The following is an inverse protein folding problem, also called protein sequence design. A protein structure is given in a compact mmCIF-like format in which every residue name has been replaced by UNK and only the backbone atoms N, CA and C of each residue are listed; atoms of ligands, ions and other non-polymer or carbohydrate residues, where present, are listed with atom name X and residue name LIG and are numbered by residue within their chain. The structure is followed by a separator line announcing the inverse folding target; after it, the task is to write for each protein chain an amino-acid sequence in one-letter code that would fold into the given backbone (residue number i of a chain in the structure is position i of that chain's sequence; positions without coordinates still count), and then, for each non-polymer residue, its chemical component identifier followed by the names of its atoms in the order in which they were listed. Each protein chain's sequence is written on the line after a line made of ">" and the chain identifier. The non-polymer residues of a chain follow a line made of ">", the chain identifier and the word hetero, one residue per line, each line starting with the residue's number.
data_IF_495793869860
#
_entry.id   IF_495793869860
#
_cell.length_a   1.000
_cell.length_b   1.000
_cell.length_c   1.000
_cell.angle_alpha   90.00
_cell.angle_beta   90.00
_cell.angle_gamma   90.00
#
_symmetry.space_group_name_H-M   'P 1'
#
loop_
_entity.id
_entity.type
_entity.pdbx_description
1 polymer ?
#
# COMPACT_ATOMS: atom_id res chain seq x y z
N UNK A 1 18.93 -20.17 -3.83
CA UNK A 1 17.73 -20.19 -5.22
C UNK A 1 18.13 -19.12 -6.31
N UNK A 2 18.12 -19.22 -7.37
CA UNK A 2 18.61 -18.44 -8.59
C UNK A 2 17.47 -17.47 -8.39
N UNK A 3 17.56 -15.90 -8.73
CA UNK A 3 17.13 -14.61 -8.94
C UNK A 3 17.45 -14.51 -9.91
N UNK A 4 16.11 -13.94 -10.42
CA UNK A 4 16.04 -13.15 -12.17
C UNK A 4 15.95 -11.89 -11.88
N UNK A 5 16.79 -11.34 -12.70
CA UNK A 5 17.17 -10.02 -12.64
C UNK A 5 17.34 -9.18 -13.93
N UNK A 6 16.34 -8.08 -14.63
CA UNK A 6 16.80 -7.50 -15.40
C UNK A 6 17.78 -6.29 -15.47
N UNK A 7 18.83 -6.18 -16.39
CA UNK A 7 19.41 -5.16 -16.54
C UNK A 7 19.26 -4.34 -17.43
N UNK A 8 19.25 -2.15 -17.01
CA UNK A 8 18.53 -1.49 -17.55
C UNK A 8 19.11 -0.36 -17.02
N UNK A 9 19.33 0.39 -18.39
CA UNK A 9 19.78 2.01 -17.82
C UNK A 9 18.65 2.94 -17.37
N UNK A 10 18.53 3.59 -15.83
CA UNK A 10 17.71 4.60 -15.51
C UNK A 10 18.28 5.94 -15.68
N UNK A 11 17.68 6.44 -15.78
CA UNK A 11 18.23 8.39 -14.84
C UNK A 11 17.73 7.86 -13.32
N UNK A 12 18.69 8.58 -12.78
CA UNK A 12 18.65 8.66 -11.23
C UNK A 12 17.68 9.69 -11.09
N UNK A 13 16.69 9.15 -10.00
CA UNK A 13 15.82 9.98 -9.34
C UNK A 13 16.17 11.42 -8.85
N UNK A 14 17.51 11.43 -8.16
CA UNK A 14 17.89 12.28 -7.40
C UNK A 14 18.87 12.88 -8.54
N UNK A 15 19.16 12.57 -9.44
CA UNK A 15 20.30 13.29 -10.74
C UNK A 15 20.10 12.90 -11.75
N UNK A 16 20.12 13.71 -13.03
CA UNK A 16 19.79 13.24 -14.29
C UNK A 16 20.84 12.37 -14.96
N UNK A 17 21.25 11.56 -14.22
CA UNK A 17 22.81 10.76 -14.39
C UNK A 17 22.32 9.05 -14.82
N UNK A 18 22.73 9.27 -15.96
CA UNK A 18 22.28 7.69 -16.46
C UNK A 18 22.70 6.54 -15.93
N UNK A 19 22.43 5.76 -15.45
CA UNK A 19 22.99 4.68 -14.21
C UNK A 19 22.73 3.09 -14.81
N UNK A 20 23.52 2.38 -15.30
CA UNK A 20 23.40 1.22 -15.74
C UNK A 20 22.87 0.04 -14.28
N UNK A 21 21.75 -0.51 -14.37
CA UNK A 21 21.17 -1.17 -12.79
C UNK A 21 20.84 -2.25 -12.93
N UNK A 22 20.90 -3.39 -11.58
CA UNK A 22 20.35 -4.37 -11.88
C UNK A 22 18.98 -4.72 -11.05
N UNK A 23 17.69 -4.15 -11.61
CA UNK A 23 16.50 -4.65 -10.92
C UNK A 23 15.89 -6.08 -10.51
N UNK A 24 15.68 -6.18 -9.39
CA UNK A 24 14.97 -7.24 -8.66
C UNK A 24 13.61 -7.26 -8.83
N UNK A 25 12.71 -7.72 -8.79
CA UNK A 25 11.36 -7.42 -8.98
C UNK A 25 10.56 -8.86 -8.70
N UNK A 26 9.23 -8.21 -7.02
CA UNK A 26 8.50 -9.43 -6.95
C UNK A 26 8.98 -11.20 -6.54
N UNK A 27 10.21 -10.57 -6.22
CA UNK A 27 11.07 -12.18 -5.81
C UNK A 27 11.03 -12.22 -4.25
N UNK A 28 11.10 -13.86 -4.28
CA UNK A 28 11.50 -14.02 -2.42
C UNK A 28 12.79 -14.33 -2.43
N UNK A 29 13.64 -12.80 -1.68
CA UNK A 29 14.78 -12.98 -1.32
C UNK A 29 15.39 -14.13 -0.06
N UNK A 30 15.37 -15.15 -0.37
CA UNK A 30 16.46 -16.07 0.70
C UNK A 30 17.69 -15.19 1.56
N UNK A 31 17.93 -16.12 2.34
CA UNK A 31 18.75 -15.67 3.55
C UNK A 31 20.40 -16.78 2.78
N UNK A 32 20.17 -17.45 1.60
CA UNK A 32 21.33 -17.71 1.07
C UNK A 32 22.59 -16.88 0.59
N UNK A 33 23.30 -17.16 1.11
CA UNK A 33 25.02 -16.38 0.48
C UNK A 33 25.54 -17.03 -0.19
N UNK A 34 26.47 -16.70 -1.34
CA UNK A 34 25.87 -15.62 -2.22
C UNK A 34 24.33 -16.22 -3.31
N UNK A 35 23.76 -14.84 -3.64
CA UNK A 35 22.74 -15.03 -4.53
C UNK A 35 23.03 -15.32 -5.72
N UNK A 36 22.61 -16.20 -6.71
CA UNK A 36 22.86 -16.39 -7.74
C UNK A 36 21.79 -15.37 -8.62
N UNK A 37 22.41 -14.70 -9.44
CA UNK A 37 21.58 -13.69 -10.27
C UNK A 37 21.59 -14.06 -11.61
N UNK A 38 20.66 -14.65 -12.45
CA UNK A 38 20.00 -15.19 -13.70
C UNK A 38 19.58 -13.76 -14.71
N UNK A 39 19.79 -12.95 -15.39
CA UNK A 39 19.60 -12.17 -16.25
C UNK A 39 20.43 -11.70 -17.63
N UNK A 40 20.26 -11.33 -18.63
CA UNK A 40 21.05 -11.01 -19.72
C UNK A 40 21.59 -9.53 -19.31
N UNK A 41 22.45 -9.15 -19.61
CA UNK A 41 23.23 -7.63 -19.84
C UNK A 41 22.80 -7.08 -21.16
N UNK A 42 23.15 -5.92 -21.41
CA UNK A 42 23.38 -5.18 -22.58
C UNK A 42 24.47 -5.32 -23.23
N UNK A 43 24.45 -5.73 -24.53
CA UNK A 43 25.88 -5.79 -25.36
C UNK A 43 26.98 -4.94 -24.65
N UNK A 44 27.99 -5.97 -24.57
CA UNK A 44 29.39 -5.21 -23.68
C UNK A 44 29.32 -5.09 -22.32
N UNK A 45 27.94 -5.08 -21.76
CA UNK A 45 28.12 -4.92 -20.14
C UNK A 45 28.12 -6.22 -19.44
N UNK A 46 28.77 -6.02 -18.01
CA UNK A 46 29.06 -6.85 -17.39
C UNK A 46 28.58 -6.67 -15.84
N UNK A 47 28.78 -7.53 -14.84
CA UNK A 47 28.07 -7.07 -13.80
C UNK A 47 28.66 -5.81 -13.11
N UNK A 48 30.34 -6.03 -13.59
CA UNK A 48 31.43 -4.69 -13.11
C UNK A 48 30.66 -3.45 -13.54
N UNK A 49 29.47 -3.49 -14.10
CA UNK A 49 29.28 -2.36 -15.01
C UNK A 49 27.77 -1.34 -14.33
N UNK A 50 27.75 -2.60 -13.20
CA UNK A 50 26.17 -2.33 -12.67
C UNK A 50 26.81 -1.38 -11.42
N UNK A 51 25.79 -0.08 -11.31
CA UNK A 51 26.07 0.92 -10.55
C UNK A 51 25.12 1.16 -9.01
N UNK A 52 24.32 0.49 -9.24
CA UNK A 52 22.84 0.75 -8.50
C UNK A 52 22.05 -1.08 -8.63
N UNK A 53 21.74 -1.12 -7.05
CA UNK A 53 21.25 -2.68 -7.43
C UNK A 53 19.33 -2.58 -6.94
N UNK A 54 18.59 -2.70 -7.14
CA UNK A 54 17.50 -1.88 -6.93
C UNK A 54 16.34 -3.67 -6.53
N UNK A 55 16.08 -3.63 -5.14
CA UNK A 55 14.95 -4.53 -4.94
C UNK A 55 13.56 -3.76 -5.07
N UNK A 56 12.78 -3.84 -5.76
CA UNK A 56 11.41 -3.51 -5.52
C UNK A 56 10.06 -4.87 -5.48
N UNK A 57 9.46 -4.25 -4.79
CA UNK A 57 7.96 -5.40 -4.25
C UNK A 57 8.27 -6.70 -3.71
N UNK A 58 9.86 -6.92 -3.42
CA UNK A 58 10.62 -8.21 -2.98
C UNK A 58 9.98 -8.37 -1.52
N UNK A 59 9.92 -9.64 -1.37
CA UNK A 59 10.06 -10.64 0.00
C UNK A 59 11.48 -10.30 0.62
N UNK A 60 11.80 -9.36 1.44
CA UNK A 60 13.43 -9.76 1.89
C UNK A 60 12.75 -9.84 3.15
N UNK A 61 13.56 -11.25 4.23
CA UNK A 61 13.85 -11.11 5.10
C UNK A 61 14.81 -10.71 6.06
N UNK A 62 16.24 -10.61 5.25
CA UNK A 62 17.42 -9.76 5.37
C UNK A 62 18.02 -9.41 4.03
N UNK A 63 18.79 -8.31 4.48
CA UNK A 63 19.56 -8.00 2.89
C UNK A 63 20.14 -9.06 2.78
N UNK A 64 20.65 -9.51 1.49
CA UNK A 64 21.72 -10.23 1.20
C UNK A 64 23.05 -9.94 1.55
N UNK A 65 23.86 -10.54 2.19
CA UNK A 65 25.28 -9.98 2.34
C UNK A 65 26.10 -10.39 1.19
N UNK A 66 27.21 -9.63 0.86
CA UNK A 66 27.77 -9.85 -0.36
C UNK A 66 27.61 -9.51 -1.72
N UNK A 67 26.37 -8.45 -1.95
CA UNK A 67 25.73 -8.10 -3.21
C UNK A 67 26.93 -7.50 -3.83
N UNK A 68 27.77 -6.69 -3.67
CA UNK A 68 28.35 -5.86 -3.70
C UNK A 68 29.82 -6.83 -4.35
N UNK A 69 29.87 -8.28 -3.43
CA UNK A 69 30.85 -9.16 -4.47
C UNK A 69 30.48 -9.62 -5.86
N UNK A 70 28.86 -9.08 -6.36
CA UNK A 70 28.37 -9.36 -7.10
C UNK A 70 28.70 -8.61 -8.37
N UNK A 71 28.18 -7.36 -7.91
CA UNK A 71 28.26 -5.92 -8.32
C UNK A 71 29.39 -4.79 -7.73
N UNK A 72 30.80 -5.09 -8.18
CA UNK A 72 32.06 -5.12 -7.35
C UNK A 72 31.83 -3.23 -7.62
N UNK A 73 31.60 -2.66 -8.33
CA UNK A 73 31.55 -1.00 -8.34
C UNK A 73 30.38 -0.46 -8.39
N UNK A 74 29.14 -1.45 -7.89
CA UNK A 74 27.94 -0.89 -7.84
C UNK A 74 28.02 0.01 -6.47
N UNK A 75 27.75 1.25 -6.09
CA UNK A 75 27.64 2.01 -5.11
C UNK A 75 26.06 2.38 -4.12
N UNK A 76 25.50 1.96 -4.97
CA UNK A 76 23.88 1.97 -4.73
C UNK A 76 22.98 0.67 -4.40
N UNK A 77 22.41 1.16 -3.30
CA UNK A 77 21.59 -0.19 -2.37
C UNK A 77 20.06 0.30 -2.90
N UNK A 78 19.40 0.17 -3.39
CA UNK A 78 17.48 0.70 -3.02
C UNK A 78 17.06 -0.87 -2.62
N UNK A 79 16.50 -0.41 -1.83
CA UNK A 79 15.27 -1.75 -1.12
C UNK A 79 13.99 -1.06 -1.14
N UNK A 80 13.34 -1.23 -2.21
CA UNK A 80 11.43 -0.13 -1.77
C UNK A 80 10.71 -1.46 -1.82
N UNK A 81 9.97 -1.51 -0.90
CA UNK A 81 8.09 -1.60 -0.61
C UNK A 81 8.46 -3.42 -0.44
N UNK A 82 9.19 -3.79 -0.05
CA UNK A 82 10.17 -5.05 0.14
C UNK A 82 10.12 -6.01 1.88
N UNK A 83 9.02 -5.36 2.29
CA UNK A 83 8.31 -5.90 3.80
C UNK A 83 10.00 -5.75 4.61
N UNK A 84 11.19 -5.57 4.29
CA UNK A 84 11.89 -5.89 5.24
C UNK A 84 11.51 -5.42 6.82
N UNK A 85 11.92 -6.33 7.58
CA UNK A 85 11.55 -5.79 9.22
C UNK A 85 12.69 -5.33 10.04
N UNK A 86 13.66 -6.16 9.86
CA UNK A 86 14.96 -6.11 10.50
C UNK A 86 16.04 -5.70 9.91
N UNK A 87 17.14 -4.98 10.10
CA UNK A 87 18.24 -4.75 9.89
C UNK A 87 19.59 -4.73 11.04
N UNK A 88 20.60 -4.93 10.48
CA UNK A 88 21.87 -5.70 11.69
C UNK A 88 22.98 -5.49 10.60
N UNK A 89 23.54 -4.52 11.36
CA UNK A 89 25.15 -4.46 11.03
C UNK A 89 25.91 -5.48 9.94
N UNK A 90 25.61 -6.78 10.08
CA UNK A 90 25.79 -8.27 9.85
C UNK A 90 25.37 -8.37 8.22
N UNK A 91 24.36 -7.44 8.05
CA UNK A 91 23.65 -7.21 6.47
C UNK A 91 24.40 -6.53 6.03
N UNK A 92 24.98 -5.56 5.97
CA UNK A 92 25.62 -4.77 5.33
C UNK A 92 27.28 -4.54 5.65
N UNK A 93 27.94 -4.82 6.90
CA UNK A 93 29.37 -4.87 7.15
C UNK A 93 29.87 -5.50 5.46
N UNK A 94 29.89 -6.13 4.74
CA UNK A 94 30.61 -6.43 3.47
C UNK A 94 30.28 -5.13 2.42
N UNK A 95 29.59 -4.38 2.50
CA UNK A 95 28.89 -3.92 1.21
C UNK A 95 29.81 -2.28 1.65
N UNK A 96 30.70 -2.36 1.84
CA UNK A 96 31.85 -1.34 1.98
C UNK A 96 32.13 0.20 1.23
N UNK A 97 31.75 -0.42 0.00
CA UNK A 97 31.50 0.43 -1.66
C UNK A 97 30.58 1.33 -1.67
N UNK A 98 29.78 1.10 -0.83
CA UNK A 98 28.20 1.60 -0.68
C UNK A 98 28.47 3.42 -0.55
N UNK A 99 28.05 3.93 -1.20
CA UNK A 99 27.89 5.54 -1.11
C UNK A 99 26.21 5.98 -0.70
N UNK A 100 25.45 5.37 -1.53
CA UNK A 100 23.81 5.77 -0.92
C UNK A 100 23.14 4.29 -0.83
N UNK A 101 22.40 4.23 0.55
CA UNK A 101 21.60 3.27 1.12
C UNK A 101 20.40 4.06 0.87
N UNK A 102 19.49 3.36 0.21
CA UNK A 102 17.76 3.89 0.47
C UNK A 102 16.62 2.44 0.81
N UNK A 103 16.16 2.31 1.42
CA UNK A 103 15.27 1.57 2.66
C UNK A 103 14.29 2.17 3.07
N UNK A 104 12.99 2.48 1.75
CA UNK A 104 11.79 3.11 1.08
C UNK A 104 10.75 2.23 1.40
N UNK A 105 9.68 2.31 1.81
CA UNK A 105 8.40 1.98 2.58
C UNK A 105 8.50 0.24 2.78
N UNK A 106 9.16 -0.05 3.61
CA UNK A 106 9.40 -1.13 4.60
C UNK A 106 9.18 -0.98 5.83
N UNK A 107 9.39 -1.76 6.58
CA UNK A 107 8.07 -2.62 7.81
C UNK A 107 9.83 -2.44 8.97
N UNK A 108 10.60 -1.71 9.06
CA UNK A 108 11.61 -1.59 9.84
C UNK A 108 11.13 -0.72 11.06
N UNK A 109 11.84 -1.54 12.36
CA UNK A 109 10.62 -0.75 13.51
C UNK A 109 12.08 -0.43 14.36
N UNK A 110 13.56 -0.66 14.02
CA UNK A 110 14.38 -0.43 14.70
C UNK A 110 15.97 -0.56 14.03
N UNK A 111 16.80 0.89 14.45
CA UNK A 111 18.04 1.09 13.41
C UNK A 111 19.28 1.32 14.43
N UNK A 112 19.75 0.23 14.77
CA UNK A 112 20.81 -0.12 15.97
C UNK A 112 21.84 1.11 15.44
N UNK A 113 22.60 1.38 16.36
CA UNK A 113 24.04 2.48 16.31
C UNK A 113 25.18 1.93 15.92
N UNK A 114 25.43 0.57 15.80
CA UNK A 114 26.28 -0.13 15.40
C UNK A 114 26.58 -0.85 13.56
N UNK A 115 24.74 -0.11 12.97
CA UNK A 115 24.34 -0.17 11.94
C UNK A 115 25.17 0.09 10.77
N UNK A 116 25.53 1.51 10.51
CA UNK A 116 26.16 1.59 9.46
C UNK A 116 27.83 1.87 9.94
N UNK A 117 28.64 1.33 10.69
CA UNK A 117 29.87 1.51 11.07
C UNK A 117 30.47 0.98 10.44
N UNK A 118 30.16 0.17 9.40
CA UNK A 118 31.57 -0.37 8.20
C UNK A 118 31.51 0.59 6.75
N UNK A 119 30.34 1.52 6.91
CA UNK A 119 29.91 2.44 5.64
C UNK A 119 30.41 3.54 5.48
N UNK A 120 31.89 3.84 5.40
CA UNK A 120 32.79 5.01 6.16
C UNK A 120 32.57 5.58 4.67
N UNK A 121 32.31 5.04 3.39
CA UNK A 121 32.04 5.96 2.15
C UNK A 121 30.47 6.45 1.90
N UNK A 122 30.19 6.16 2.95
CA UNK A 122 27.85 6.70 2.78
C UNK A 122 27.88 7.96 2.92
N UNK A 123 27.58 8.57 1.76
CA UNK A 123 27.24 10.40 1.50
C UNK A 123 25.66 10.29 1.77
N UNK A 124 24.94 9.31 1.26
CA UNK A 124 23.41 9.44 1.63
C UNK A 124 22.71 7.88 2.12
N UNK A 125 21.62 8.28 3.61
CA UNK A 125 21.45 7.21 4.22
C UNK A 125 19.57 7.85 3.76
N UNK A 126 18.56 6.76 3.48
CA UNK A 126 17.56 7.06 3.60
C UNK A 126 16.36 6.01 4.21
N UNK A 127 15.59 5.76 5.00
CA UNK A 127 15.00 5.11 5.40
C UNK A 127 13.63 5.82 5.69
N UNK A 128 12.74 5.46 4.72
CA UNK A 128 11.18 6.46 4.35
C UNK A 128 10.11 5.64 4.51
N UNK A 129 9.22 6.00 5.26
CA UNK A 129 7.77 5.63 5.23
C UNK A 129 7.68 4.08 5.53
N UNK A 130 8.97 3.84 6.56
CA UNK A 130 9.00 2.84 7.34
C UNK A 130 8.19 2.93 8.86
N UNK A 131 8.44 2.11 9.69
CA UNK A 131 7.42 1.97 11.01
C UNK A 131 8.71 1.99 11.95
N UNK A 132 9.71 2.97 12.04
CA UNK A 132 10.73 3.06 12.98
C UNK A 132 9.98 3.23 14.62
N UNK A 133 10.08 3.11 15.24
CA UNK A 133 9.98 3.33 16.79
C UNK A 133 11.03 3.69 16.97
N UNK A 134 12.24 3.10 17.60
CA UNK A 134 13.68 3.32 18.39
C UNK A 134 14.52 3.54 16.61
N UNK A 135 15.70 4.49 17.31
CA UNK A 135 16.92 4.66 16.57
C UNK A 135 18.07 4.76 17.89
N UNK A 136 19.00 4.07 17.78
CA UNK A 136 19.99 4.21 18.33
C UNK A 136 21.29 5.63 18.05
N UNK A 137 21.14 6.09 19.09
CA UNK A 137 21.99 8.00 18.13
C UNK A 137 23.03 7.47 17.52
N UNK A 138 24.11 6.95 18.38
CA UNK A 138 25.59 6.32 17.51
C UNK A 138 25.47 5.91 16.14
N UNK A 139 23.98 6.16 15.75
CA UNK A 139 23.80 5.60 14.48
C UNK A 139 24.97 5.93 13.39
N UNK A 140 25.20 7.93 13.48
CA UNK A 140 25.80 8.12 12.29
C UNK A 140 27.03 8.29 12.69
N UNK A 141 27.70 7.70 14.10
CA UNK A 141 29.24 7.73 14.30
C UNK A 141 29.77 7.70 13.16
N UNK A 142 31.28 8.03 13.24
CA UNK A 142 32.28 7.67 12.49
C UNK A 142 31.83 8.16 10.56
N UNK A 143 30.49 8.26 10.23
CA UNK A 143 30.21 8.35 9.25
C UNK A 143 30.82 9.73 8.47
N UNK A 144 31.90 10.20 8.22
CA UNK A 144 31.90 11.97 7.73
C UNK A 144 31.68 11.73 6.61
N UNK A 145 31.24 11.14 5.83
CA UNK A 145 30.80 11.44 4.27
C UNK A 145 29.85 11.51 4.00
N UNK A 146 28.97 11.65 4.98
CA UNK A 146 27.46 11.78 5.19
C UNK A 146 27.01 12.86 5.33
N UNK A 147 26.18 13.39 4.03
CA UNK A 147 25.69 14.90 4.16
C UNK A 147 23.98 14.44 3.83
N UNK A 148 23.34 13.58 3.34
CA UNK A 148 22.32 13.40 3.37
C UNK A 148 21.33 12.24 4.25
N UNK A 149 20.68 12.91 5.20
CA UNK A 149 19.76 11.43 5.70
C UNK A 149 18.79 11.96 5.54
N UNK A 150 17.50 10.90 5.09
CA UNK A 150 16.12 10.93 4.88
C UNK A 150 15.44 9.91 5.96
N UNK A 151 14.69 10.48 6.71
CA UNK A 151 14.08 9.60 7.95
C UNK A 151 12.63 9.99 7.53
N UNK A 152 12.13 10.68 6.63
CA UNK A 152 10.51 11.14 7.07
C UNK A 152 9.58 9.89 6.42
N UNK A 153 8.45 10.11 7.33
CA UNK A 153 7.33 9.37 7.38
C UNK A 153 7.31 7.75 8.20
N UNK A 154 8.19 8.35 9.29
CA UNK A 154 8.43 7.44 10.16
C UNK A 154 8.34 7.82 11.86
N UNK A 155 7.11 7.20 12.52
CA UNK A 155 6.59 7.99 13.42
C UNK A 155 7.41 7.94 14.39
N UNK A 156 8.10 7.88 15.12
CA UNK A 156 8.87 8.02 16.14
C UNK A 156 9.97 9.14 16.01
N UNK A 157 9.76 10.01 14.61
CA UNK A 157 10.60 11.12 13.77
C UNK A 157 9.26 11.91 13.63
N UNK A 158 8.40 12.02 13.13
CA UNK A 158 7.60 13.24 12.18
C UNK A 158 6.67 13.52 13.33
N UNK A 159 6.37 13.10 14.39
CA UNK A 159 6.19 14.58 15.42
C UNK A 159 6.56 15.52 16.14
N UNK A 160 7.98 15.24 16.28
CA UNK A 160 9.13 16.39 16.80
C UNK A 160 9.74 17.10 15.60
N UNK A 161 10.15 16.42 14.47
CA UNK A 161 10.99 17.11 13.29
C UNK A 161 9.78 18.19 12.90
N UNK A 162 8.38 17.98 12.95
CA UNK A 162 7.46 18.48 12.81
C UNK A 162 7.51 19.85 13.50
N UNK A 163 8.07 20.14 14.55
CA UNK A 163 7.55 21.13 15.56
C UNK A 163 8.87 22.12 15.32
N UNK A 164 9.67 21.48 14.21
CA UNK A 164 10.94 22.65 13.77
C UNK A 164 10.87 22.98 12.43
N UNK A 165 10.72 24.14 12.27
CA UNK A 165 10.26 24.81 11.13
C UNK A 165 10.28 24.12 9.23
N UNK A 166 9.86 24.94 8.62
CA UNK A 166 9.67 23.90 7.44
C UNK A 166 10.78 23.59 6.26
N UNK A 167 12.38 24.04 6.64
CA UNK A 167 13.15 24.13 5.80
C UNK A 167 14.26 22.68 6.39
N UNK A 168 13.21 21.83 7.39
CA UNK A 168 14.36 20.59 7.33
C UNK A 168 14.47 19.22 6.16
N UNK A 169 14.33 19.53 4.80
CA UNK A 169 14.43 19.14 4.01
C UNK A 169 16.31 19.46 3.66
N UNK A 170 16.59 20.19 4.37
CA UNK A 170 18.03 20.77 4.65
C UNK A 170 18.64 20.47 6.04
N UNK A 171 18.41 19.73 6.79
CA UNK A 171 18.64 19.57 8.19
C UNK A 171 20.20 19.23 7.95
N UNK A 172 20.72 19.87 9.02
CA UNK A 172 22.54 19.09 9.07
C UNK A 172 22.53 18.34 10.04
N UNK A 173 23.92 17.37 9.94
CA UNK A 173 23.73 15.41 10.43
C UNK A 173 24.22 16.30 11.62
N UNK A 174 24.53 17.32 12.20
CA UNK A 174 24.56 17.70 13.91
C UNK A 174 23.31 17.89 14.18
N UNK A 175 22.21 18.70 13.63
CA UNK A 175 20.93 18.83 14.23
C UNK A 175 20.01 17.54 14.44
N UNK A 176 19.98 16.62 13.27
CA UNK A 176 19.71 15.33 13.16
C UNK A 176 20.42 14.24 14.95
N UNK A 177 21.34 14.65 14.95
CA UNK A 177 22.21 14.04 16.37
C UNK A 177 21.62 14.67 17.98
N UNK A 178 21.19 16.09 17.28
CA UNK A 178 21.34 16.53 18.68
C UNK A 178 19.52 16.09 19.29
N UNK A 179 19.44 16.10 17.85
CA UNK A 179 17.35 15.90 18.06
C UNK A 179 17.64 14.57 18.59
N UNK A 180 17.77 13.49 18.40
CA UNK A 180 17.92 11.99 18.75
C UNK A 180 18.45 12.25 20.13
N UNK A 181 19.36 12.90 20.59
CA UNK A 181 19.50 13.08 22.23
C UNK A 181 18.91 13.44 22.76
N UNK A 182 18.01 14.62 21.99
CA UNK A 182 16.64 15.48 23.48
C UNK A 182 15.88 14.55 23.25
N UNK A 183 15.49 13.50 22.09
CA UNK A 183 14.48 12.64 22.22
C UNK A 183 14.16 11.70 23.47
N UNK A 184 15.19 11.33 23.67
CA UNK A 184 15.49 10.43 24.82
C UNK A 184 16.47 10.29 25.40
N UNK A 185 16.60 11.43 26.49
CA UNK A 185 17.81 11.76 27.23
C UNK A 185 17.87 10.17 28.15
N UNK A 186 17.37 9.32 28.24
CA UNK A 186 18.10 8.02 29.18
C UNK A 186 17.84 6.81 28.79
N UNK A 187 18.68 7.13 27.65
CA UNK A 187 18.68 5.38 26.74
C UNK A 187 19.05 4.20 27.64
N UNK A 188 19.59 4.36 28.94
CA UNK A 188 20.09 2.95 29.09
C UNK A 188 19.07 2.08 29.15
N UNK A 189 18.10 1.92 29.86
CA UNK A 189 17.25 1.03 29.86
C UNK A 189 16.04 0.49 29.12
N UNK A 190 15.66 1.46 27.68
CA UNK A 190 14.48 1.82 27.06
C UNK A 190 15.25 0.41 25.72
N UNK A 191 17.02 1.04 25.46
CA UNK A 191 17.11 0.50 23.98
C UNK A 191 17.66 -0.93 24.80
N UNK A 192 17.87 -1.57 26.16
CA UNK A 192 17.87 -2.63 26.48
C UNK A 192 16.72 -3.91 26.47
N UNK A 193 15.53 -3.02 27.02
CA UNK A 193 14.20 -3.62 26.44
C UNK A 193 13.90 -3.98 25.30
N UNK A 194 14.13 -2.89 24.28
CA UNK A 194 13.74 -3.00 22.99
C UNK A 194 14.64 -4.30 22.25
N UNK A 195 15.92 -3.39 22.48
CA UNK A 195 16.75 -5.06 21.98
C UNK A 195 16.46 -6.41 22.64
N UNK A 196 16.09 -6.83 24.25
CA UNK A 196 15.49 -7.86 23.99
C UNK A 196 14.05 -8.51 22.82
N UNK A 197 13.46 -7.20 23.61
CA UNK A 197 12.31 -8.04 22.67
C UNK A 197 12.50 -7.82 21.22
N UNK A 198 13.64 -7.15 19.95
CA UNK A 198 13.82 -7.47 18.69
C UNK A 198 14.50 -8.98 19.00
N UNK A 199 15.33 -8.98 19.87
CA UNK A 199 16.20 -10.47 20.01
C UNK A 199 15.23 -11.39 20.31
N UNK A 200 13.98 -11.29 21.13
CA UNK A 200 12.87 -12.51 20.98
C UNK A 200 12.02 -12.86 19.66
N UNK A 201 12.07 -11.76 19.13
CA UNK A 201 11.43 -11.85 17.98
C UNK A 201 12.01 -12.23 16.68
N UNK A 202 13.02 -11.91 16.66
CA UNK A 202 14.31 -12.98 16.04
C UNK A 202 14.22 -14.56 15.88
N UNK A 203 14.36 -14.46 17.51
CA UNK A 203 14.75 -16.06 18.06
C UNK A 203 12.96 -17.03 17.75
N UNK A 204 11.88 -16.40 17.80
CA UNK A 204 10.85 -16.92 17.32
C UNK A 204 10.75 -16.81 15.76
N UNK A 205 11.19 -15.87 15.23
CA UNK A 205 11.28 -16.08 13.65
C UNK A 205 12.32 -17.32 12.92
N UNK A 206 13.08 -17.29 14.42
CA UNK A 206 14.34 -18.41 13.80
C UNK A 206 13.67 -19.62 13.95
N UNK A 207 13.03 -19.83 15.07
CA UNK A 207 12.47 -21.03 15.93
C UNK A 207 11.28 -21.55 15.28
N UNK A 208 10.26 -20.73 14.28
CA UNK A 208 9.25 -20.99 12.88
C UNK A 208 9.74 -21.18 11.58
N UNK A 209 11.26 -20.50 11.36
CA UNK A 209 11.51 -20.92 10.53
C UNK A 209 12.65 -22.87 10.89
N UNK A 210 12.65 -22.55 11.61
CA UNK A 210 13.14 -24.09 12.37
C UNK A 210 12.00 -25.43 12.40
N UNK A 211 10.90 -24.92 13.23
CA UNK A 211 9.80 -25.60 12.87
C UNK A 211 9.19 -25.98 11.27
N UNK A 212 9.17 -24.98 10.69
CA UNK A 212 9.00 -25.16 9.24
C UNK A 212 10.06 -26.34 8.35
N UNK A 213 11.92 -26.84 9.10
CA UNK A 213 11.87 -27.75 8.55
C UNK A 213 11.90 -28.99 9.46
N UNK A 214 11.13 -28.91 10.16
CA UNK A 214 10.83 -30.65 10.75
C UNK A 214 9.32 -30.61 11.21
N UNK A 215 7.94 -30.77 10.35
CA UNK A 215 7.19 -31.34 10.68
C UNK A 215 6.45 -31.84 9.01
N UNK A 216 7.09 -32.98 8.99
CA UNK A 216 6.16 -33.93 8.15
C UNK A 216 6.12 -35.47 8.68
N UNK A 217 4.71 -34.81 9.60
CA UNK A 217 4.13 -36.18 9.89
C UNK A 217 3.12 -36.00 10.80
N UNK A 218 2.20 -36.89 10.02
CA UNK A 218 0.58 -36.93 10.17
C UNK A 218 0.15 -37.00 11.96
N UNK A 219 -0.94 -36.25 12.39
CA UNK A 219 -2.25 -36.46 14.01
C UNK A 219 -3.11 -35.92 13.10
N UNK A 220 -3.54 -36.76 13.10
CA UNK A 220 -5.61 -36.23 13.01
C UNK A 220 -6.15 -35.79 14.19
N UNK A 221 -6.50 -34.81 14.53
CA UNK A 221 -7.72 -34.67 15.62
C UNK A 221 -8.97 -34.44 15.20
N UNK A 222 -9.99 -35.35 14.92
CA UNK A 222 -11.28 -34.58 14.58
C UNK A 222 -11.81 -33.80 15.73
N UNK A 223 -11.85 -32.33 15.39
CA UNK A 223 -13.10 -31.37 16.41
C UNK A 223 -14.57 -31.64 15.21
N UNK A 224 -15.90 -32.13 15.57
CA UNK A 224 -16.87 -31.68 15.26
C UNK A 224 -17.03 -30.54 15.58
N UNK A 225 -16.90 -30.11 14.39
CA UNK A 225 -17.30 -28.56 14.37
C UNK A 225 -18.72 -28.85 13.55
N UNK A 226 -19.85 -28.80 14.48
CA UNK A 226 -21.40 -28.74 14.32
C UNK A 226 -21.07 -27.23 13.14
N UNK A 227 -21.25 -27.43 11.53
CA UNK A 227 -21.40 -26.67 10.74
C UNK A 227 -22.97 -26.42 10.94
N UNK A 228 -23.84 -25.12 10.97
CA UNK A 228 -24.86 -24.78 10.95
C UNK A 228 -25.28 -24.59 9.43
N UNK A 229 -26.66 -25.82 8.88
CA UNK A 229 -27.07 -25.71 7.49
C UNK A 229 -27.95 -24.60 7.63
N UNK A 230 -28.29 -23.53 8.32
CA UNK A 230 -29.04 -22.54 8.54
C UNK A 230 -28.89 -21.17 7.21
N UNK A 231 -27.78 -21.02 6.91
CA UNK A 231 -27.56 -20.47 4.85
C UNK A 231 -28.11 -21.31 3.97
N UNK A 232 -27.64 -22.45 4.25
CA UNK A 232 -28.17 -23.32 2.77
C UNK A 232 -29.67 -23.64 2.83
N UNK A 233 -30.16 -23.72 4.17
CA UNK A 233 -31.64 -23.30 3.89
C UNK A 233 -32.56 -22.10 3.39
N UNK A 234 -31.42 -21.12 4.11
CA UNK A 234 -32.39 -19.90 3.36
C UNK A 234 -31.67 -19.86 1.70
N UNK A 235 -30.58 -20.13 1.28
CA UNK A 235 -30.96 -20.85 -0.17
C UNK A 235 -31.62 -20.87 -0.72
N UNK A 236 -32.21 -22.33 -0.07
CA UNK A 236 -33.15 -22.97 -0.73
C UNK A 236 -34.00 -22.69 -0.53
N UNK A 237 -34.44 -21.63 0.20
CA UNK A 237 -35.37 -20.60 0.35
C UNK A 237 -35.94 -20.27 -0.81
N UNK A 238 -34.82 -19.04 -1.16
CA UNK A 238 -34.50 -18.30 -2.38
C UNK A 238 -34.67 -18.68 -3.27
N UNK A 239 -34.09 -19.69 -3.66
CA UNK A 239 -34.99 -20.44 -5.03
C UNK A 239 -36.28 -21.35 -5.69
N UNK A 240 -36.39 -21.66 -3.87
CA UNK A 240 -38.09 -22.10 -4.12
C UNK A 240 -39.08 -20.83 -4.35
N UNK A 241 -39.97 -21.01 -5.48
CA UNK A 241 -41.34 -20.15 -5.58
C UNK A 241 -42.32 -20.23 -4.81
N UNK A 242 -42.38 -20.83 -3.20
CA UNK A 242 -43.03 -21.25 -2.89
C UNK A 242 -43.11 -20.10 -1.70
N UNK A 243 -44.49 -19.66 -1.39
CA UNK A 243 -44.79 -18.51 -0.54
C UNK A 243 -43.77 -17.15 -0.90
N UNK A 244 -42.75 -17.11 -1.68
CA UNK A 244 -43.07 -15.72 -1.87
C UNK A 244 -44.17 -14.51 -2.38
N UNK A 245 -44.32 -13.57 -1.01
CA UNK A 245 -45.61 -12.68 -1.12
C UNK A 245 -45.02 -11.47 -1.35
N UNK A 246 -44.03 -10.87 -2.00
CA UNK A 246 -43.89 -9.78 -2.74
C UNK A 246 -42.46 -9.48 -3.57
N UNK A 247 -43.16 -8.85 -4.86
CA UNK A 247 -42.21 -8.27 -5.85
C UNK A 247 -41.88 -7.15 -6.24
N UNK A 248 -40.31 -7.25 -5.86
CA UNK A 248 -39.31 -6.50 -6.14
C UNK A 248 -39.45 -5.98 -7.87
N UNK A 249 -39.27 -4.70 -8.72
CA UNK A 249 -39.34 -4.39 -9.78
C UNK A 249 -38.47 -3.02 -9.94
N UNK A 250 -37.76 -3.43 -11.36
CA UNK A 250 -36.61 -3.05 -11.33
C UNK A 250 -36.37 -3.14 -12.86
N UNK A 251 -37.21 -1.56 -13.70
CA UNK A 251 -37.37 -1.37 -14.78
C UNK A 251 -38.36 -2.58 -15.48
N UNK A 252 -37.68 -3.17 -16.44
CA UNK A 252 -38.74 -4.53 -16.58
C UNK A 252 -38.76 -5.64 -16.01
N UNK A 253 -37.15 -6.08 -15.26
CA UNK A 253 -37.07 -7.15 -14.38
C UNK A 253 -38.07 -6.78 -13.16
N UNK A 254 -38.52 -8.37 -12.67
CA UNK A 254 -39.18 -8.82 -11.56
C UNK A 254 -38.50 -9.78 -10.67
N UNK A 255 -38.11 -9.50 -9.43
CA UNK A 255 -37.45 -10.16 -8.29
C UNK A 255 -38.65 -10.65 -7.29
N UNK A 256 -38.90 -11.81 -7.43
CA UNK A 256 -40.11 -12.10 -6.07
C UNK A 256 -39.08 -12.73 -4.85
N UNK A 257 -40.14 -12.16 -4.03
CA UNK A 257 -39.23 -12.82 -2.74
C UNK A 257 -40.02 -12.57 -1.48
N UNK A 258 -39.51 -12.68 -0.34
CA UNK A 258 -40.17 -12.81 0.92
C UNK A 258 -40.12 -11.32 1.80
N UNK A 259 -41.46 -10.87 2.13
CA UNK A 259 -41.44 -9.87 3.00
C UNK A 259 -40.46 -9.97 4.12
N UNK A 260 -40.54 -10.85 4.71
CA UNK A 260 -39.74 -10.69 6.44
C UNK A 260 -38.65 -10.93 6.23
N UNK A 261 -38.02 -11.54 5.38
CA UNK A 261 -36.56 -11.74 5.00
C UNK A 261 -36.14 -9.91 4.78
N UNK A 262 -36.78 -9.50 3.37
CA UNK A 262 -36.33 -8.10 3.45
C UNK A 262 -36.62 -7.30 4.39
N UNK A 263 -37.52 -7.09 5.60
CA UNK A 263 -38.14 -6.38 6.09
C UNK A 263 -36.74 -6.28 7.58
N UNK A 264 -36.96 -7.84 7.95
CA UNK A 264 -35.48 -8.33 8.80
C UNK A 264 -34.04 -8.29 8.59
N UNK A 265 -33.59 -8.02 7.65
CA UNK A 265 -32.57 -7.69 6.70
C UNK A 265 -32.39 -6.17 6.35
N UNK A 266 -32.98 -5.48 5.92
CA UNK A 266 -32.91 -3.76 6.07
C UNK A 266 -33.79 -3.25 6.27
N UNK A 267 -33.50 -2.09 7.56
CA UNK A 267 -34.40 -1.20 8.40
C UNK A 267 -35.39 -0.02 7.06
N UNK A 268 -34.51 -0.06 5.79
CA UNK A 268 -35.06 0.96 4.66
C UNK A 268 -36.32 0.24 3.75
N UNK A 269 -36.72 -1.13 4.00
CA UNK A 269 -37.39 -2.23 3.18
C UNK A 269 -38.59 -2.31 4.13
N UNK A 270 -38.05 -2.14 5.88
CA UNK A 270 -38.65 -2.16 6.99
C UNK A 270 -39.68 -1.15 6.53
N UNK A 271 -39.46 -0.11 6.55
CA UNK A 271 -40.12 1.35 6.20
C UNK A 271 -40.98 1.11 4.87
N UNK A 272 -40.28 1.12 4.23
CA UNK A 272 -41.11 1.59 2.90
C UNK A 272 -42.32 0.52 2.79
N UNK A 273 -42.17 -1.14 3.37
CA UNK A 273 -43.33 -1.92 3.05
C UNK A 273 -43.89 -1.71 4.37
N UNK A 274 -43.99 -1.24 5.57
CA UNK A 274 -44.62 -0.43 6.90
C UNK A 274 -45.36 0.43 6.11
N UNK A 275 -45.08 1.22 5.67
CA UNK A 275 -45.57 2.53 4.64
C UNK A 275 -46.80 2.33 3.47
N UNK A 276 -46.41 0.85 2.43
CA UNK A 276 -47.16 0.73 1.71
C UNK A 276 -47.93 -0.57 2.22
N UNK A 277 -48.69 -1.09 3.16
CA UNK A 277 -48.61 -2.31 3.66
C UNK A 277 -49.66 -3.33 2.85
N UNK A 278 -50.19 -2.64 2.25
CA UNK A 278 -51.77 -3.32 0.82
C UNK A 278 -50.40 -3.26 -0.40
N UNK A 279 -49.25 -2.97 -0.48
CA UNK A 279 -48.72 -2.94 -1.81
C UNK A 279 -48.24 -4.11 -2.02
N UNK A 280 -48.42 -5.30 -3.36
CA UNK A 280 -47.59 -6.42 -3.57
C UNK A 280 -46.62 -6.11 -4.49
N UNK A 281 -46.16 -5.40 -4.60
CA UNK A 281 -44.99 -4.94 -5.31
C UNK A 281 -44.41 -3.93 -5.06
N UNK A 282 -42.96 -3.19 -5.58
CA UNK A 282 -42.14 -2.15 -4.93
C UNK A 282 -41.51 -2.45 -6.16
N UNK A 283 -41.41 -0.54 -6.93
CA UNK A 283 -40.85 -0.27 -7.41
C UNK A 283 -39.31 0.42 -6.93
N UNK A 284 -38.10 -0.08 -7.48
CA UNK A 284 -36.86 0.46 -7.11
C UNK A 284 -36.35 1.44 -8.63
N UNK A 285 -35.87 2.46 -8.56
CA UNK A 285 -35.36 3.32 -9.41
C UNK A 285 -34.12 3.42 -9.06
N UNK A 286 -33.46 3.73 -10.37
CA UNK A 286 -31.68 3.98 -10.11
C UNK A 286 -31.22 2.77 -9.45
N UNK A 287 -31.28 2.01 -9.89
CA UNK A 287 -30.79 0.24 -9.46
C UNK A 287 -30.38 -0.86 -10.75
N UNK A 288 -29.15 -0.93 -10.98
CA UNK A 288 -29.31 -2.25 -12.02
C UNK A 288 -29.78 -3.77 -11.31
N UNK A 289 -29.92 -4.27 -12.48
CA UNK A 289 -30.88 -5.59 -11.61
C UNK A 289 -29.15 -6.47 -11.85
N UNK A 290 -28.55 -6.39 -12.10
CA UNK A 290 -27.24 -7.07 -11.28
C UNK A 290 -27.06 -6.93 -10.14
N UNK A 291 -26.61 -5.50 -9.59
CA UNK A 291 -26.41 -4.93 -8.36
C UNK A 291 -27.76 -5.49 -7.38
N UNK A 292 -28.89 -5.18 -8.03
CA UNK A 292 -30.25 -5.71 -6.99
C UNK A 292 -30.06 -6.92 -6.74
N UNK A 293 -29.83 -8.17 -7.59
CA UNK A 293 -29.34 -9.22 -7.48
C UNK A 293 -28.21 -10.01 -6.61
N UNK A 294 -27.19 -8.93 -6.40
CA UNK A 294 -26.06 -9.11 -5.57
C UNK A 294 -26.73 -8.84 -3.82
N UNK A 295 -27.78 -7.62 -3.96
CA UNK A 295 -28.35 -7.14 -2.97
C UNK A 295 -29.55 -8.26 -2.17
N UNK A 296 -29.92 -9.04 -3.29
CA UNK A 296 -30.94 -10.34 -2.68
C UNK A 296 -29.92 -11.19 -2.45
N UNK A 297 -29.14 -11.83 -3.22
CA UNK A 297 -28.61 -13.10 -2.54
C UNK A 297 -27.86 -12.37 -1.31
N UNK A 298 -27.58 -11.69 -0.77
CA UNK A 298 -26.66 -11.33 0.35
C UNK A 298 -27.99 -11.04 1.63
N UNK A 299 -28.95 -10.33 1.44
CA UNK A 299 -30.01 -10.92 2.31
C UNK A 299 -30.20 -11.97 2.70
N UNK A 300 -30.80 -12.83 1.56
CA UNK A 300 -31.24 -14.51 2.06
C UNK A 300 -29.65 -15.17 3.14
N UNK A 301 -28.32 -14.86 2.64
CA UNK A 301 -26.91 -15.57 3.22
C UNK A 301 -26.48 -15.06 3.55
N UNK A 302 -26.63 -13.83 3.64
CA UNK A 302 -24.92 -13.18 4.54
C UNK A 302 -23.80 -13.83 4.00
N UNK A 303 -23.44 -14.17 2.14
CA UNK A 303 -22.45 -14.22 1.63
C UNK A 303 -22.14 -13.21 0.63
N UNK A 304 -20.92 -12.78 0.52
CA UNK A 304 -20.68 -11.60 -0.32
C UNK A 304 -20.10 -11.72 -1.91
N UNK A 305 -20.62 -11.04 -2.80
CA UNK A 305 -20.14 -11.56 -4.26
C UNK A 305 -18.75 -11.91 -4.49
N UNK A 306 -18.49 -12.99 -4.78
CA UNK A 306 -17.38 -13.44 -5.52
C UNK A 306 -16.57 -12.81 -6.24
N UNK A 307 -17.55 -12.30 -7.64
CA UNK A 307 -17.75 -11.95 -8.55
C UNK A 307 -17.08 -10.34 -8.73
N UNK A 308 -16.28 -10.08 -8.95
CA UNK A 308 -15.46 -8.59 -8.55
C UNK A 308 -15.74 -7.75 -9.86
N UNK A 309 -16.57 -8.37 -11.16
CA UNK A 309 -17.03 -6.98 -12.08
C UNK A 309 -18.34 -6.85 -11.64
N UNK A 310 -19.16 -6.11 -10.76
CA UNK A 310 -19.61 -5.25 -10.54
C UNK A 310 -19.34 -3.97 -10.49
N UNK A 311 -20.46 -3.22 -10.65
CA UNK A 311 -19.93 -1.37 -10.41
C UNK A 311 -20.01 -1.33 -8.53
N UNK A 312 -18.58 -1.44 -8.06
CA UNK A 312 -18.84 -1.24 -6.35
C UNK A 312 -19.00 0.00 -6.20
N UNK A 313 -19.47 1.23 -6.99
CA UNK A 313 -20.08 2.50 -6.54
C UNK A 313 -21.22 2.52 -6.61
N UNK A 314 -22.05 1.70 -7.76
CA UNK A 314 -23.59 1.56 -7.29
C UNK A 314 -23.84 0.66 -6.37
N UNK A 315 -23.16 -0.46 -5.86
CA UNK A 315 -23.54 -1.32 -4.81
C UNK A 315 -22.80 -0.75 -3.71
N UNK A 316 -22.13 0.45 -3.33
CA UNK A 316 -22.28 1.34 -1.95
C UNK A 316 -23.25 1.90 -2.02
N UNK A 317 -23.70 2.93 -2.76
CA UNK A 317 -24.69 3.97 -2.97
C UNK A 317 -25.45 3.13 -2.66
N UNK A 318 -25.56 2.14 -3.16
CA UNK A 318 -27.21 1.45 -3.33
C UNK A 318 -27.42 0.24 -1.79
N UNK A 319 -26.68 -0.65 -1.15
CA UNK A 319 -26.14 -0.78 0.15
C UNK A 319 -26.04 0.45 1.13
N UNK A 320 -25.79 1.50 1.02
CA UNK A 320 -26.25 2.74 2.15
C UNK A 320 -27.83 3.33 2.37
N UNK A 321 -28.24 3.04 1.09
CA UNK A 321 -29.63 3.29 0.35
C UNK A 321 -30.65 3.02 1.24
N UNK A 322 -30.06 1.24 1.29
CA UNK A 322 -31.01 0.33 1.63
C UNK A 322 -30.54 -0.12 3.12
N UNK A 323 -29.52 1.01 3.65
CA UNK A 323 -29.00 0.63 5.06
C UNK A 323 -28.69 -0.72 5.27
N UNK A 324 -27.90 -1.55 4.23
CA UNK A 324 -26.92 -2.94 4.58
C UNK A 324 -25.32 -2.91 4.79
N UNK A 325 -25.21 -2.15 6.02
CA UNK A 325 -23.40 -2.22 6.93
C UNK A 325 -22.77 -2.91 6.15
N UNK A 326 -22.94 -4.30 6.35
CA UNK A 326 -22.05 -5.14 5.58
C UNK A 326 -21.93 -5.13 4.49
N UNK A 327 -22.64 -4.56 3.59
CA UNK A 327 -22.36 -4.81 2.47
C UNK A 327 -22.02 -3.84 1.87
N UNK A 328 -22.17 -2.31 2.30
CA UNK A 328 -21.55 -1.34 2.21
C UNK A 328 -19.96 -1.19 2.44
N UNK A 329 -20.18 -1.82 4.01
CA UNK A 329 -18.48 -1.89 4.04
C UNK A 329 -17.73 -2.74 3.27
N UNK A 330 -18.19 -4.14 2.55
CA UNK A 330 -17.66 -4.75 2.22
C UNK A 330 -16.89 -3.73 0.43
N UNK A 331 -18.43 -3.44 -0.29
CA UNK A 331 -18.00 -2.33 -1.38
C UNK A 331 -16.86 -1.48 -1.36
N UNK A 332 -16.92 -0.85 -0.14
CA UNK A 332 -16.19 0.24 0.13
C UNK A 332 -15.04 -0.40 0.64
N UNK A 333 -14.36 -1.29 1.40
CA UNK A 333 -12.78 -2.33 0.83
C UNK A 333 -13.04 -2.48 -0.39
N UNK A 334 -13.56 -2.75 -1.21
CA UNK A 334 -13.36 -3.18 -2.01
C UNK A 334 -12.83 -2.18 -3.56
N UNK A 335 -13.52 -0.80 -3.25
CA UNK A 335 -13.37 0.16 -3.79
C UNK A 335 -12.00 1.12 -3.38
N UNK A 336 -11.49 0.67 -2.30
CA UNK A 336 -10.57 1.49 -1.64
C UNK A 336 -8.96 0.69 -2.76
N UNK A 337 -8.98 -0.59 -3.22
CA UNK A 337 -8.02 -1.30 -3.59
C UNK A 337 -8.53 -0.75 -5.40
N UNK A 338 -9.31 -0.30 -5.86
CA UNK A 338 -9.81 0.15 -7.08
C UNK A 338 -9.63 1.88 -7.42
N UNK A 339 -9.39 2.62 -6.28
CA UNK A 339 -9.34 4.01 -6.31
C UNK A 339 -8.05 4.21 -7.10
N UNK A 340 -8.48 4.91 -8.54
CA UNK A 340 -7.60 5.69 -9.23
C UNK A 340 -7.16 6.71 -9.81
N UNK A 341 -7.05 7.57 -10.98
CA UNK A 341 -7.04 9.07 -11.32
C UNK A 341 -8.24 9.11 -11.94
N UNK A 342 -8.79 7.93 -12.34
CA UNK A 342 -10.49 8.81 -12.86
C UNK A 342 -11.78 8.17 -12.66
N UNK A 343 -11.51 7.60 -11.31
CA UNK A 343 -13.01 7.26 -10.39
C UNK A 343 -12.31 8.08 -9.12
N UNK A 344 -11.04 8.68 -8.70
CA UNK A 344 -10.73 9.45 -7.58
C UNK A 344 -11.96 10.74 -7.21
N UNK A 345 -12.13 11.51 -7.72
CA UNK A 345 -13.05 12.69 -7.74
C UNK A 345 -14.44 12.21 -7.53
N UNK A 346 -15.13 11.06 -7.98
CA UNK A 346 -16.23 10.67 -7.60
C UNK A 346 -16.22 9.76 -6.28
N UNK A 347 -15.50 9.20 -6.16
CA UNK A 347 -15.16 8.20 -4.99
C UNK A 347 -14.99 9.34 -4.05
N UNK A 348 -14.02 10.53 -3.85
CA UNK A 348 -14.14 11.22 -3.03
C UNK A 348 -15.02 11.94 -2.53
N UNK A 349 -16.21 12.55 -3.58
CA UNK A 349 -17.50 13.33 -3.39
C UNK A 349 -18.28 12.27 -2.33
N UNK A 350 -18.45 10.60 -3.14
CA UNK A 350 -19.50 10.30 -2.20
C UNK A 350 -19.11 9.62 -0.51
N UNK A 351 -17.43 9.97 -0.70
CA UNK A 351 -16.60 9.31 0.83
C UNK A 351 -17.32 10.57 1.68
N UNK A 352 -17.24 11.58 1.33
CA UNK A 352 -17.82 12.74 1.88
C UNK A 352 -19.32 12.66 2.07
N UNK A 353 -20.53 12.67 1.10
CA UNK A 353 -21.58 12.61 1.56
C UNK A 353 -22.26 11.37 2.02
N UNK A 354 -21.67 10.28 2.10
CA UNK A 354 -21.45 8.95 3.18
C UNK A 354 -20.39 9.02 4.17
N UNK A 355 -19.96 9.71 4.46
CA UNK A 355 -19.22 10.11 5.83
C UNK A 355 -18.11 8.64 6.25
N UNK A 356 -17.08 8.30 4.88
CA UNK A 356 -16.55 7.18 5.04
C UNK A 356 -14.94 7.87 4.69
N UNK A 357 -14.59 8.04 5.96
CA UNK A 357 -12.91 8.84 6.40
C UNK A 357 -11.74 7.96 5.50
N UNK A 358 -11.99 6.39 5.60
CA UNK A 358 -11.14 5.99 4.49
C UNK A 358 -10.82 5.98 2.86
N UNK A 359 -12.17 6.12 2.40
CA UNK A 359 -12.43 6.26 1.20
C UNK A 359 -12.03 7.76 0.63
N UNK A 360 -12.24 8.79 1.64
CA UNK A 360 -12.03 9.87 1.74
C UNK A 360 -10.45 10.46 1.34
N UNK A 361 -9.83 10.02 2.18
CA UNK A 361 -8.25 10.06 2.36
C UNK A 361 -7.72 9.22 1.63
N UNK A 362 -8.20 8.35 1.06
CA UNK A 362 -7.23 7.24 -0.30
C UNK A 362 -7.54 8.13 -1.54
N UNK A 363 -8.41 8.70 -1.92
CA UNK A 363 -9.28 9.53 -2.95
C UNK A 363 -8.53 10.42 -3.25
N UNK A 364 -8.75 11.46 -2.03
CA UNK A 364 -7.92 12.43 -1.54
C UNK A 364 -6.20 12.33 -1.94
N UNK A 365 -5.61 11.73 -1.28
CA UNK A 365 -3.92 11.43 -1.74
C UNK A 365 -4.27 10.71 -3.04
N UNK A 366 -4.64 10.34 -4.07
CA UNK A 366 -4.94 9.77 -5.36
C UNK A 366 -4.96 11.26 -6.11
N UNK A 367 -5.85 12.06 -5.85
CA UNK A 367 -6.35 13.32 -6.51
C UNK A 367 -5.20 14.22 -6.02
N UNK A 368 -4.30 14.25 -5.35
CA UNK A 368 -2.84 14.99 -5.20
C UNK A 368 -2.21 14.67 -5.66
N UNK A 369 -1.45 13.61 -6.30
CA UNK A 369 -0.87 12.71 -7.29
C UNK A 369 -1.21 13.22 -8.59
N UNK A 370 -2.54 13.49 -8.84
CA UNK A 370 -3.09 14.04 -10.04
C UNK A 370 -2.76 15.39 -10.10
N UNK A 371 -2.54 16.21 -9.21
CA UNK A 371 -2.35 17.75 -9.08
C UNK A 371 -0.90 18.14 -8.20
N UNK A 372 0.06 16.88 -8.55
CA UNK A 372 1.29 17.48 -8.37
C UNK A 372 2.61 18.37 -8.38
N UNK A 373 1.69 19.28 -9.69
CA UNK A 373 1.98 20.35 -9.86
C UNK A 373 2.27 21.69 -8.66
N UNK A 374 1.56 21.10 -7.69
CA UNK A 374 0.59 22.37 -7.06
C UNK A 374 0.62 21.72 -5.34
N UNK A 375 1.00 22.96 -4.30
CA UNK A 375 1.08 22.00 -3.27
C UNK A 375 -0.41 22.16 -2.35
N UNK A 376 -1.02 21.25 -2.23
CA UNK A 376 -2.66 21.33 -1.86
C UNK A 376 -2.71 21.29 -0.22
N UNK A 377 -3.05 21.40 0.39
CA UNK A 377 -3.79 21.78 1.45
C UNK A 377 -4.89 20.98 1.87
N UNK A 378 -4.67 19.96 2.95
CA UNK A 378 -5.33 19.10 3.36
C UNK A 378 -6.67 18.98 3.63
N UNK A 379 -7.07 20.32 4.14
CA UNK A 379 -8.66 21.11 3.93
C UNK A 379 -8.96 20.94 2.40
N UNK A 380 -8.43 20.68 1.59
CA UNK A 380 -9.39 20.80 0.01
C UNK A 380 -9.85 18.81 0.19
N UNK A 381 -9.69 18.06 1.23
CA UNK A 381 -10.09 17.10 1.02
C UNK A 381 -11.68 17.16 1.28
N UNK A 382 -12.53 18.47 1.65
CA UNK A 382 -13.68 18.16 2.16
C UNK A 382 -14.39 19.61 1.12
N UNK A 383 -13.44 19.72 0.15
CA UNK A 383 -14.15 21.19 -1.11
C UNK A 383 -13.59 20.20 -2.72
N UNK A 384 -14.98 18.97 -3.25
CA UNK A 384 -14.11 18.48 -4.23
C UNK A 384 -14.85 19.03 -5.38
N UNK A 385 -15.58 20.59 -5.41
CA UNK A 385 -15.61 21.40 -6.37
C UNK A 385 -14.48 22.07 -6.48
N UNK A 386 -13.31 22.48 -5.59
CA UNK A 386 -12.33 23.32 -5.92
C UNK A 386 -11.23 22.35 -6.43
N UNK A 387 -11.47 21.24 -5.98
CA UNK A 387 -10.50 19.94 -6.45
C UNK A 387 -10.80 19.81 -8.55
N UNK A 388 -11.77 19.55 -8.44
CA UNK A 388 -12.40 19.42 -9.65
C UNK A 388 -12.08 20.93 -10.76
N UNK A 389 -12.27 21.47 -10.25
CA UNK A 389 -11.78 23.01 -11.11
C UNK A 389 -10.35 22.85 -11.50
N UNK A 390 -9.23 22.76 -10.20
CA UNK A 390 -7.95 22.42 -10.19
C UNK A 390 -7.79 21.32 -11.15
N UNK A 391 -8.27 20.43 -11.48
CA UNK A 391 -8.04 18.86 -11.91
C UNK A 391 -8.59 19.66 -13.87
N UNK A 392 -9.66 20.33 -13.66
CA UNK A 392 -10.00 21.52 -15.09
C UNK A 392 -8.83 22.27 -15.67
N UNK A 393 -8.49 22.84 -14.71
CA UNK A 393 -7.01 23.59 -15.51
C UNK A 393 -6.08 22.63 -15.76
N UNK A 394 -5.56 21.98 -14.64
CA UNK A 394 -4.42 21.09 -14.83
C UNK A 394 -4.67 20.40 -16.66
N UNK A 395 -5.68 20.07 -16.91
CA UNK A 395 -5.58 19.40 -18.17
C UNK A 395 -6.00 20.26 -19.66
N UNK A 396 -6.65 21.77 -19.29
CA UNK A 396 -6.25 22.45 -20.00
C UNK A 396 -4.74 22.94 -20.54
N UNK A 397 -3.99 23.19 -19.39
CA UNK A 397 -2.37 23.46 -19.64
C UNK A 397 -1.89 21.98 -20.16
N UNK A 398 -2.15 21.18 -20.30
CA UNK A 398 -1.73 20.54 -20.54
C UNK A 398 -2.17 19.63 -22.19
N UNK A 399 -3.20 20.24 -22.88
CA UNK A 399 -3.64 19.98 -23.97
C UNK A 399 -2.92 21.52 -24.88
N UNK A 400 -2.63 22.61 -23.81
CA UNK A 400 -2.10 23.69 -24.85
C UNK A 400 -0.68 23.34 -24.88
N UNK A 401 0.14 23.01 -23.74
CA UNK A 401 1.56 22.53 -23.80
C UNK A 401 1.61 21.48 -24.83
N UNK A 402 0.45 20.57 -24.92
CA UNK A 402 0.48 19.66 -26.40
C UNK A 402 0.58 20.12 -27.61
N UNK A 403 -0.18 20.86 -28.05
CA UNK A 403 -0.56 21.45 -28.82
C UNK A 403 0.56 22.81 -29.53
N UNK A 404 1.80 23.00 -28.34
CA UNK A 404 2.99 23.73 -29.04
C UNK A 404 3.65 22.79 -29.20
N UNK A 405 4.22 21.68 -28.62
CA UNK A 405 4.89 20.68 -28.89
C UNK A 405 4.95 20.48 -30.38
N UNK A 406 3.67 19.59 -30.03
CA UNK A 406 3.37 19.12 -32.21
C UNK A 406 3.62 20.73 -33.04
N UNK A 407 3.56 21.84 -32.81
CA UNK A 407 3.92 23.00 -33.65
C UNK A 407 5.33 23.03 -33.72
N UNK A 408 6.20 22.74 -33.00
CA UNK A 408 7.43 22.77 -32.47
C UNK A 408 8.42 21.47 -32.95
N UNK A 409 7.15 20.30 -33.46
CA UNK A 409 8.13 19.05 -34.09
C UNK A 409 7.75 19.40 -35.87
N UNK A 410 6.94 20.28 -35.72
CA UNK A 410 6.23 20.42 -37.11
C UNK A 410 7.33 21.00 -38.21
N UNK A 411 7.85 22.34 -37.28
CA UNK A 411 8.99 22.73 -37.57
C UNK A 411 10.05 22.11 -37.82
N UNK A 412 10.50 21.52 -36.77
CA UNK A 412 11.64 20.54 -36.97
C UNK A 412 12.27 19.75 -37.67
N UNK A 413 10.77 19.48 -38.73
CA UNK A 413 10.75 18.48 -39.66
C UNK A 413 10.85 19.28 -41.11
N UNK A 414 11.07 20.68 -40.92
CA UNK A 414 10.94 21.61 -42.35
C UNK A 414 12.25 22.22 -42.24
N UNK A 415 13.51 21.24 -41.81
CA UNK A 415 14.78 22.13 -41.69
C UNK A 415 15.59 20.87 -41.76
#
# INVERSE_FOLDING_TARGET
>A
MEQIVKFNFLYGIWNNTRRYICQIENQEIGSESPLKFVGKHADGKTNYDVNLVFFEKCKISKIPKGIMKTFPNSKILVINNSKLKTIIRDDLKENKNLEELYLVKNNITFLPGDLLKDLNKLTAFSVTYSKIELIEPNIFDKLTNLNCVDLSGNICIDKRFNSVEPNLQNATLDEIKTELQNIYPTWGDEVKNFKGEITSEVLKTLKEKNSIKKQKTEVKNKNFQLKSDFIQDFKAIMENEDFKDFTIKIGSMEFKAHKFVLVARSPTFANIIKENVHAEYLNLLDISTDIFQVILDFIYTDEFPENIQIDKIELFKVSERLKIEKLKNFAAEKLLDEINSENALEILKLSIKYKNDQLRQKSFEEIKKILDFIEIDDNLAFEPEKLEELIEIKNEKEQILREIEERFKNVLIRK
#
